data_IF_105259735813
#
_entry.id   IF_105259735813
#
_cell.length_a   1.000
_cell.length_b   1.000
_cell.length_c   1.000
_cell.angle_alpha   90.00
_cell.angle_beta   90.00
_cell.angle_gamma   90.00
#
_symmetry.space_group_name_H-M   'P 1'
#
loop_
_entity.id
_entity.type
_entity.pdbx_description
1 polymer ?
#
# COMPACT_ATOMS: atom_id res chain seq x y z
N UNK A 1 16.71 -68.03 8.21
CA UNK A 1 16.82 -68.68 7.36
C UNK A 1 16.55 -68.09 5.93
N UNK A 2 17.17 -67.76 4.91
CA UNK A 2 17.02 -67.70 3.80
C UNK A 2 16.66 -66.33 3.30
N UNK A 3 17.83 -65.39 3.08
CA UNK A 3 19.12 -65.38 2.07
C UNK A 3 18.63 -65.29 0.79
N UNK A 4 19.12 -64.41 0.49
CA UNK A 4 19.94 -63.85 -1.46
C UNK A 4 18.66 -63.06 -2.25
N UNK A 5 18.92 -62.40 -3.27
CA UNK A 5 20.11 -62.47 -4.00
C UNK A 5 20.08 -60.76 -4.73
N UNK A 6 21.44 -60.65 -5.20
CA UNK A 6 21.41 -59.46 -6.12
C UNK A 6 21.60 -59.69 -7.53
N UNK A 7 21.35 -58.70 -8.16
CA UNK A 7 21.96 -58.69 -9.57
C UNK A 7 22.07 -57.25 -10.05
N UNK A 8 23.71 -57.33 -10.52
CA UNK A 8 24.18 -56.20 -11.04
C UNK A 8 23.73 -56.01 -12.86
N UNK A 9 23.66 -54.56 -13.18
CA UNK A 9 24.40 -53.89 -13.95
C UNK A 9 25.07 -54.55 -15.71
N UNK A 10 24.53 -54.43 -16.90
CA UNK A 10 25.55 -52.98 -16.91
C UNK A 10 25.54 -51.66 -17.89
N UNK A 11 26.44 -50.90 -17.80
CA UNK A 11 26.52 -49.88 -18.48
C UNK A 11 26.75 -49.71 -20.05
N UNK A 12 26.23 -49.19 -20.78
CA UNK A 12 26.97 -48.82 -21.92
C UNK A 12 26.90 -47.18 -22.48
N UNK A 13 28.02 -47.09 -22.81
CA UNK A 13 28.41 -45.68 -23.09
C UNK A 13 28.24 -45.45 -24.83
N UNK A 14 27.85 -44.07 -25.48
CA UNK A 14 27.99 -43.72 -26.81
C UNK A 14 28.37 -42.08 -26.71
N UNK A 15 29.61 -42.06 -26.82
CA UNK A 15 30.16 -40.78 -27.15
C UNK A 15 29.72 -40.51 -28.42
N UNK A 16 28.74 -39.26 -28.60
CA UNK A 16 29.14 -38.38 -30.00
C UNK A 16 28.98 -37.16 -30.30
N UNK A 17 30.80 -36.74 -30.39
CA UNK A 17 31.04 -35.38 -30.80
C UNK A 17 30.34 -35.31 -31.84
N UNK A 18 29.62 -33.66 -31.99
CA UNK A 18 29.48 -33.35 -33.16
C UNK A 18 29.79 -31.49 -33.56
N UNK A 19 30.65 -31.79 -34.11
CA UNK A 19 31.86 -30.78 -34.91
C UNK A 19 30.82 -29.49 -35.13
N UNK A 20 30.23 -28.28 -34.42
CA UNK A 20 29.57 -27.23 -35.75
C UNK A 20 30.44 -26.36 -36.31
N UNK A 21 30.67 -25.80 -36.50
CA UNK A 21 31.98 -24.97 -37.99
C UNK A 21 31.13 -23.71 -37.48
N UNK A 22 32.17 -22.52 -37.19
CA UNK A 22 32.28 -21.19 -36.90
C UNK A 22 32.29 -20.84 -38.03
N UNK A 23 30.54 -20.20 -38.58
CA UNK A 23 30.76 -19.23 -39.62
C UNK A 23 30.84 -17.78 -39.13
N UNK A 24 31.76 -16.86 -39.34
CA UNK A 24 31.80 -15.65 -38.84
C UNK A 24 31.09 -14.70 -39.95
N UNK A 25 29.98 -14.34 -39.83
CA UNK A 25 29.18 -13.47 -40.29
C UNK A 25 29.40 -11.95 -39.98
N UNK A 26 30.42 -11.21 -40.35
CA UNK A 26 30.42 -9.65 -40.27
C UNK A 26 29.19 -9.22 -40.18
N UNK A 27 28.38 -8.70 -39.27
CA UNK A 27 27.67 -8.02 -39.45
C UNK A 27 28.01 -6.17 -39.29
N UNK A 28 27.88 -5.30 -40.27
CA UNK A 28 28.29 -4.26 -40.22
C UNK A 28 27.57 -3.22 -38.97
N UNK A 29 28.49 -2.71 -38.08
CA UNK A 29 28.22 -1.96 -37.18
C UNK A 29 27.54 -0.80 -37.77
N UNK A 30 26.02 -0.63 -37.80
CA UNK A 30 25.25 0.63 -37.68
C UNK A 30 25.22 1.74 -36.34
N UNK A 31 25.52 2.63 -36.59
CA UNK A 31 25.62 3.18 -35.34
C UNK A 31 24.41 3.80 -35.56
N UNK A 32 24.22 2.87 -34.19
CA UNK A 32 22.33 3.99 -33.12
C UNK A 32 22.76 5.28 -33.01
N UNK A 33 22.48 6.23 -33.66
CA UNK A 33 22.14 7.55 -33.59
C UNK A 33 20.96 7.21 -32.33
N UNK A 34 21.17 7.54 -31.21
CA UNK A 34 20.21 7.92 -30.32
C UNK A 34 19.02 8.60 -30.41
N UNK A 35 17.92 7.78 -30.47
CA UNK A 35 16.26 8.57 -30.98
C UNK A 35 16.30 9.42 -29.72
N UNK A 36 16.53 10.66 -29.75
CA UNK A 36 15.75 11.62 -29.20
C UNK A 36 14.53 11.15 -28.11
N UNK A 37 14.77 10.81 -27.04
CA UNK A 37 13.26 10.81 -26.26
C UNK A 37 12.50 12.20 -26.46
N UNK A 38 11.32 12.07 -26.64
CA UNK A 38 10.95 13.06 -26.85
C UNK A 38 10.25 14.17 -25.43
N UNK A 39 10.86 15.27 -25.59
CA UNK A 39 11.22 15.93 -24.65
C UNK A 39 9.66 16.30 -23.88
N UNK A 40 10.20 15.39 -22.54
CA UNK A 40 9.27 15.60 -21.51
C UNK A 40 8.47 16.71 -21.04
N UNK A 41 9.04 17.77 -21.49
CA UNK A 41 8.16 19.42 -21.02
C UNK A 41 7.23 18.87 -22.05
N UNK A 42 7.03 18.66 -23.41
CA UNK A 42 5.60 19.33 -24.33
C UNK A 42 4.86 18.23 -24.06
N UNK A 43 4.99 17.36 -23.30
CA UNK A 43 4.15 16.21 -23.02
C UNK A 43 3.10 16.74 -21.43
N UNK A 44 3.91 16.88 -20.38
CA UNK A 44 3.74 17.88 -19.34
C UNK A 44 2.58 19.00 -19.58
N UNK A 45 3.55 19.78 -20.48
CA UNK A 45 1.85 21.13 -20.76
C UNK A 45 0.96 20.33 -21.90
N UNK A 46 0.35 19.36 -22.21
CA UNK A 46 -0.47 18.96 -22.86
C UNK A 46 -1.75 18.36 -21.50
N UNK A 47 -1.54 18.02 -20.02
CA UNK A 47 -2.09 17.15 -19.24
C UNK A 47 -2.20 18.38 -17.87
N UNK A 48 -2.09 19.85 -17.96
CA UNK A 48 -2.63 20.67 -17.57
C UNK A 48 -4.14 21.20 -17.37
N UNK A 49 -5.23 20.14 -18.06
CA UNK A 49 -6.15 20.65 -18.03
C UNK A 49 -6.60 20.56 -16.12
N UNK A 50 -6.91 21.27 -15.74
CA UNK A 50 -7.91 20.81 -14.50
C UNK A 50 -8.62 19.85 -14.52
N UNK A 51 -8.73 18.70 -13.50
CA UNK A 51 -9.43 18.02 -13.33
C UNK A 51 -10.91 18.51 -13.65
N UNK A 52 -12.06 18.06 -14.35
CA UNK A 52 -13.13 18.88 -14.24
C UNK A 52 -14.10 18.45 -12.67
N UNK A 53 -13.99 19.75 -11.65
CA UNK A 53 -15.17 19.33 -10.05
C UNK A 53 -14.15 19.00 -9.44
N UNK A 54 -12.99 19.00 -9.18
CA UNK A 54 -12.26 18.15 -8.38
C UNK A 54 -11.37 19.53 -7.06
N UNK A 55 -10.73 20.49 -7.78
CA UNK A 55 -10.04 21.27 -7.14
C UNK A 55 -8.46 20.56 -7.05
N UNK A 56 -8.41 19.59 -7.59
CA UNK A 56 -7.04 19.13 -7.59
C UNK A 56 -6.12 20.11 -9.06
N UNK A 57 -5.15 19.54 -9.06
CA UNK A 57 -4.12 20.07 -10.04
C UNK A 57 -2.72 19.35 -10.01
N UNK A 58 -2.46 18.53 -11.05
CA UNK A 58 -0.92 18.29 -11.31
C UNK A 58 0.15 19.16 -10.90
N UNK A 59 1.09 19.09 -9.57
CA UNK A 59 1.78 19.92 -9.34
C UNK A 59 2.93 19.38 -10.43
N UNK A 60 3.55 18.15 -10.40
CA UNK A 60 4.64 17.70 -10.79
C UNK A 60 4.65 16.25 -10.95
N UNK A 61 4.96 15.42 -12.53
CA UNK A 61 5.58 14.32 -12.76
C UNK A 61 7.09 13.59 -12.16
N UNK A 62 6.62 12.82 -11.23
CA UNK A 62 8.17 12.89 -10.33
C UNK A 62 8.44 11.31 -11.67
N UNK A 63 9.77 11.10 -11.38
CA UNK A 63 10.49 9.66 -12.48
C UNK A 63 10.45 8.30 -11.37
N UNK A 64 9.66 8.86 -9.94
CA UNK A 64 10.19 7.75 -8.71
C UNK A 64 8.81 6.98 -8.68
N UNK A 65 9.42 6.29 -8.32
CA UNK A 65 8.80 4.90 -7.08
C UNK A 65 7.27 5.67 -6.42
N UNK A 66 6.70 4.98 -6.10
CA UNK A 66 5.18 5.14 -5.82
C UNK A 66 5.22 5.75 -4.29
N UNK A 67 5.29 6.84 -3.55
CA UNK A 67 5.72 6.96 -2.05
C UNK A 67 3.83 6.87 -1.73
N UNK A 68 3.24 5.75 -0.96
CA UNK A 68 2.33 5.85 -0.13
C UNK A 68 2.18 6.55 0.79
N UNK A 69 3.28 6.74 1.73
CA UNK A 69 3.45 7.20 2.85
C UNK A 69 4.28 8.53 3.29
N UNK A 70 4.25 10.07 3.72
CA UNK A 70 5.04 10.79 3.82
C UNK A 70 5.10 11.26 5.07
N UNK A 71 6.16 11.65 5.27
CA UNK A 71 6.59 11.94 6.82
C UNK A 71 7.49 13.17 6.74
N UNK A 72 7.64 14.23 7.51
CA UNK A 72 8.42 15.39 8.07
C UNK A 72 8.90 15.15 9.02
N UNK A 73 10.34 15.57 8.49
CA UNK A 73 11.35 15.34 9.60
C UNK A 73 11.82 17.16 10.49
N UNK A 74 12.22 16.91 11.79
CA UNK A 74 12.27 18.35 12.44
C UNK A 74 12.48 19.62 11.34
N UNK A 75 13.46 19.38 10.76
CA UNK A 75 13.68 20.04 9.84
C UNK A 75 13.09 20.62 8.67
N UNK A 76 12.42 19.76 8.68
CA UNK A 76 11.05 20.62 7.46
C UNK A 76 11.29 19.52 6.03
N UNK A 77 12.24 18.76 5.92
CA UNK A 77 12.34 18.13 4.94
C UNK A 77 11.64 17.14 4.88
N UNK A 78 10.67 16.23 3.63
CA UNK A 78 9.80 15.08 3.65
C UNK A 78 10.73 14.16 2.58
N UNK A 79 10.01 12.86 3.89
CA UNK A 79 10.57 11.69 3.45
C UNK A 79 9.71 11.01 3.23
N UNK A 80 9.66 9.72 2.18
CA UNK A 80 8.75 8.47 1.80
C UNK A 80 9.24 7.60 0.91
N UNK A 81 8.83 6.23 1.71
CA UNK A 81 9.25 4.98 1.50
C UNK A 81 8.69 4.49 0.46
N UNK A 82 9.57 3.79 -0.82
CA UNK A 82 9.20 2.91 -2.11
C UNK A 82 9.30 1.72 -2.52
N UNK A 83 8.58 0.58 -2.01
CA UNK A 83 9.22 -0.19 -2.51
C UNK A 83 9.89 -1.31 -3.93
N UNK A 84 11.14 -1.71 -4.38
CA UNK A 84 11.64 -1.66 -5.33
C UNK A 84 11.38 -3.19 -5.77
N UNK A 85 10.66 -3.96 -4.69
CA UNK A 85 10.82 -5.57 -4.86
C UNK A 85 11.50 -6.21 -4.02
N UNK A 86 13.26 -5.93 -3.99
CA UNK A 86 14.08 -6.58 -3.43
C UNK A 86 14.72 -5.63 -2.78
N UNK A 87 14.36 -4.02 -2.61
CA UNK A 87 14.79 -3.26 -1.97
C UNK A 87 13.45 -2.16 -1.35
N UNK A 88 14.03 -1.29 -0.42
CA UNK A 88 13.58 -0.06 -0.13
C UNK A 88 14.26 1.01 -0.05
N UNK A 89 13.65 2.22 -1.25
CA UNK A 89 14.14 3.36 -1.74
C UNK A 89 13.43 4.59 -1.00
N UNK A 90 14.65 5.46 -0.08
CA UNK A 90 13.91 6.57 0.59
C UNK A 90 14.01 7.82 -0.37
N UNK A 91 12.92 8.33 -0.34
CA UNK A 91 13.21 9.55 -1.39
C UNK A 91 12.45 10.73 -0.44
N UNK A 92 13.08 11.84 -0.70
CA UNK A 92 13.14 13.13 0.06
C UNK A 92 12.93 14.59 -0.72
N UNK A 93 11.82 14.91 -0.80
CA UNK A 93 11.79 16.71 -1.19
C UNK A 93 12.17 17.82 -0.02
N UNK A 94 12.87 18.63 -0.77
CA UNK A 94 13.08 20.10 0.16
C UNK A 94 11.96 21.05 -0.33
N UNK A 95 11.40 20.93 -1.02
CA UNK A 95 10.21 22.24 -1.84
C UNK A 95 8.74 21.64 -1.63
N UNK A 96 8.43 21.14 -0.22
CA UNK A 96 7.56 20.80 0.47
C UNK A 96 6.53 19.88 -0.84
N UNK A 97 7.17 18.71 -1.15
CA UNK A 97 6.80 17.96 -2.18
C UNK A 97 6.44 18.48 -3.12
N UNK A 98 6.91 19.14 -4.00
CA UNK A 98 6.68 19.65 -5.18
C UNK A 98 7.68 18.89 -5.84
N UNK A 99 9.17 18.48 -5.66
CA UNK A 99 9.97 17.34 -6.61
C UNK A 99 10.54 16.36 -5.53
N UNK A 100 10.76 15.38 -5.97
CA UNK A 100 11.44 14.13 -5.21
C UNK A 100 12.59 13.81 -6.19
N UNK A 101 14.02 13.39 -5.15
CA UNK A 101 14.98 12.59 -5.21
C UNK A 101 15.36 11.51 -4.41
N UNK A 102 15.54 10.54 -4.87
CA UNK A 102 16.78 9.56 -4.00
C UNK A 102 17.65 9.59 -3.23
N UNK A 103 16.85 10.12 -1.89
CA UNK A 103 17.66 10.22 -0.51
C UNK A 103 18.93 9.03 -0.14
N UNK A 104 17.90 8.01 -0.10
CA UNK A 104 18.81 6.81 0.16
C UNK A 104 18.45 5.17 0.49
N UNK A 105 18.44 4.23 1.14
CA UNK A 105 18.32 3.15 1.32
C UNK A 105 17.79 2.67 2.56
N UNK A 106 16.56 1.97 2.91
CA UNK A 106 16.70 1.26 4.05
C UNK A 106 16.92 -0.13 4.00
N UNK A 107 16.62 -0.52 2.91
CA UNK A 107 16.92 -2.72 2.89
C UNK A 107 17.46 -2.45 1.13
N UNK A 108 18.27 -3.43 1.14
CA UNK A 108 18.46 -4.70 -0.44
C UNK A 108 18.95 -5.63 -0.05
N UNK A 109 18.22 -6.70 -0.71
CA UNK A 109 18.75 -8.00 -0.37
C UNK A 109 17.70 -8.67 -1.48
N UNK A 110 18.22 -9.20 -2.41
CA UNK A 110 17.96 -9.81 -3.89
C UNK A 110 17.01 -11.47 -3.44
N UNK A 111 17.50 -11.51 -2.00
CA UNK A 111 16.63 -12.85 -1.69
C UNK A 111 15.47 -13.03 -0.51
N UNK A 112 15.12 -11.73 -0.67
CA UNK A 112 13.93 -10.99 0.07
C UNK A 112 12.82 -10.15 -0.88
N UNK A 113 11.69 -10.71 -0.99
CA UNK A 113 10.93 -9.09 -1.24
C UNK A 113 9.96 -8.50 -0.17
N UNK A 114 10.42 -7.18 -0.31
CA UNK A 114 10.22 -6.31 0.28
C UNK A 114 8.97 -5.48 -0.44
N UNK A 115 8.03 -5.10 0.72
CA UNK A 115 6.92 -4.58 0.35
C UNK A 115 6.12 -3.30 1.40
N UNK A 116 5.14 -2.95 0.48
CA UNK A 116 3.93 -2.30 1.79
C UNK A 116 4.39 -0.82 2.81
N UNK A 117 5.56 -0.19 1.83
CA UNK A 117 6.96 0.10 3.07
C UNK A 117 5.90 1.70 3.72
N UNK A 118 5.87 1.89 4.88
CA UNK A 118 5.35 2.92 5.54
C UNK A 118 6.56 3.79 6.40
N UNK A 119 6.39 5.09 6.44
CA UNK A 119 7.59 5.77 7.32
C UNK A 119 6.65 7.04 8.30
N UNK A 120 7.43 7.08 9.34
CA UNK A 120 6.83 7.85 10.50
C UNK A 120 8.24 8.10 10.97
N UNK A 121 8.25 9.83 10.52
CA UNK A 121 8.72 10.67 11.75
C UNK A 121 8.65 11.02 12.94
N UNK A 122 9.27 10.94 14.02
CA UNK A 122 8.75 11.45 15.59
C UNK A 122 9.35 12.83 15.29
N UNK A 123 7.92 13.87 15.88
CA UNK A 123 7.85 15.35 15.66
C UNK A 123 9.13 15.55 17.52
N UNK A 124 10.14 16.55 17.10
CA UNK A 124 10.95 16.87 18.00
C UNK A 124 11.92 15.86 17.96
N UNK A 125 12.31 15.29 17.50
CA UNK A 125 13.69 14.01 17.01
C UNK A 125 14.13 14.00 16.30
N UNK A 126 15.55 13.44 15.85
CA UNK A 126 15.73 12.81 14.74
C UNK A 126 15.26 11.44 14.33
N UNK A 127 14.68 10.93 15.01
CA UNK A 127 13.81 9.63 14.98
C UNK A 127 13.04 9.59 14.12
N UNK A 128 13.51 8.66 12.75
CA UNK A 128 12.42 8.48 11.61
C UNK A 128 12.16 6.81 12.08
N UNK A 129 11.08 6.53 12.18
CA UNK A 129 10.83 4.26 11.48
C UNK A 129 10.05 4.35 10.12
N UNK A 130 10.66 3.14 9.58
CA UNK A 130 10.17 2.69 8.43
C UNK A 130 9.76 1.06 8.13
N UNK A 131 8.29 0.76 8.39
CA UNK A 131 8.12 -0.32 8.68
C UNK A 131 7.69 -0.85 7.43
N UNK A 132 7.94 -2.19 7.09
CA UNK A 132 7.59 -2.32 5.83
C UNK A 132 7.55 -4.28 5.87
N UNK A 133 6.65 -4.96 5.04
CA UNK A 133 7.07 -6.27 4.63
C UNK A 133 8.03 -6.81 4.11
N UNK A 134 8.24 -8.45 4.63
CA UNK A 134 9.43 -8.88 3.73
C UNK A 134 8.75 -10.67 3.52
N UNK A 135 8.94 -11.29 2.32
CA UNK A 135 8.85 -12.26 2.46
C UNK A 135 9.77 -12.97 2.14
N UNK A 136 10.53 -13.66 2.71
CA UNK A 136 11.34 -14.99 2.20
C UNK A 136 11.21 -16.35 2.79
N UNK A 137 11.90 -17.81 2.11
CA UNK A 137 11.79 -18.66 2.16
C UNK A 137 10.50 -19.49 2.43
N UNK A 138 9.20 -18.77 2.18
CA UNK A 138 7.85 -19.17 1.93
C UNK A 138 7.59 -18.25 3.63
N UNK A 139 7.95 -17.69 3.66
CA UNK A 139 7.68 -17.14 5.64
C UNK A 139 7.34 -15.30 5.21
N UNK A 140 6.11 -14.82 5.57
CA UNK A 140 5.82 -13.46 5.72
C UNK A 140 6.22 -12.78 7.32
N UNK A 141 6.93 -11.63 6.99
CA UNK A 141 7.05 -10.98 8.39
C UNK A 141 6.82 -9.53 8.42
N UNK A 142 6.60 -8.49 9.53
CA UNK A 142 6.59 -7.03 9.31
C UNK A 142 7.59 -7.03 10.62
N UNK A 143 8.70 -6.51 9.46
CA UNK A 143 9.94 -5.65 10.66
C UNK A 143 9.70 -3.84 10.04
N UNK A 144 10.04 -3.53 11.39
CA UNK A 144 10.30 -2.18 11.51
C UNK A 144 12.04 -1.78 11.51
N UNK A 145 12.61 -0.76 10.94
CA UNK A 145 13.77 -0.52 10.92
C UNK A 145 13.16 1.18 11.52
N UNK A 146 14.79 1.58 12.19
CA UNK A 146 15.06 2.85 12.96
C UNK A 146 16.18 3.41 12.53
N UNK A 147 16.13 4.84 11.97
CA UNK A 147 17.20 5.88 12.05
C UNK A 147 16.93 6.88 12.93
N UNK A 148 18.01 7.32 13.42
CA UNK A 148 18.33 8.29 14.88
C UNK A 148 19.04 9.26 14.31
N UNK A 149 18.96 9.39 12.79
CA UNK A 149 20.13 10.66 12.36
C UNK A 149 18.85 11.11 10.69
N UNK A 150 18.06 11.61 11.13
CA UNK A 150 17.22 12.02 10.15
C UNK A 150 16.68 10.92 9.03
N UNK A 151 17.14 9.53 8.86
CA UNK A 151 16.79 9.09 7.69
C UNK A 151 18.15 8.53 7.37
N UNK A 152 19.08 8.97 7.32
CA UNK A 152 20.34 9.11 6.93
C UNK A 152 21.16 7.90 6.83
N UNK A 153 20.90 7.03 8.30
CA UNK A 153 20.92 5.77 8.10
C UNK A 153 19.99 4.45 8.63
N UNK A 154 19.85 3.34 8.45
CA UNK A 154 18.98 3.04 9.04
C UNK A 154 19.26 1.63 9.96
N UNK A 155 19.24 1.16 10.58
CA UNK A 155 19.25 0.03 11.68
C UNK A 155 17.72 -0.82 12.10
N UNK A 156 18.03 -2.50 11.97
CA UNK A 156 17.18 -2.61 12.58
C UNK A 156 16.42 -2.48 13.92
N UNK A 157 14.90 -2.72 14.04
CA UNK A 157 14.72 -1.78 15.61
C UNK A 157 13.95 -2.97 16.02
N UNK A 158 13.22 -3.86 15.24
CA UNK A 158 11.88 -4.79 15.66
C UNK A 158 10.91 -5.11 14.46
N UNK A 159 10.94 -6.94 15.08
CA UNK A 159 9.75 -7.13 13.94
C UNK A 159 8.70 -7.54 15.32
N UNK A 160 7.27 -6.66 14.19
CA UNK A 160 5.99 -6.65 14.80
C UNK A 160 5.65 -8.32 14.81
N UNK A 161 5.56 -8.67 14.10
CA UNK A 161 4.93 -9.97 13.68
C UNK A 161 5.85 -10.65 12.56
N UNK A 162 5.48 -12.44 13.15
CA UNK A 162 6.45 -13.52 11.83
C UNK A 162 7.52 -13.68 12.40
N UNK A 163 8.86 -14.60 12.02
CA UNK A 163 7.89 -15.61 10.76
C UNK A 163 7.00 -15.88 10.60
N UNK A 164 6.12 -16.10 10.04
CA UNK A 164 4.85 -16.93 9.57
C UNK A 164 4.37 -17.33 7.98
N UNK A 165 3.95 -18.38 7.93
CA UNK A 165 3.85 -19.11 6.54
C UNK A 165 2.62 -18.44 6.37
N UNK A 166 1.65 -17.63 7.24
CA UNK A 166 0.28 -17.22 6.30
C UNK A 166 0.88 -15.59 6.20
N UNK A 167 0.22 -14.58 5.52
CA UNK A 167 0.10 -13.97 5.15
C UNK A 167 0.08 -12.73 5.88
N UNK A 168 0.69 -11.56 6.28
CA UNK A 168 0.96 -10.50 6.96
C UNK A 168 1.64 -9.23 6.09
N UNK A 169 0.97 -7.99 6.15
CA UNK A 169 1.00 -7.28 4.88
C UNK A 169 0.72 -5.82 5.24
N UNK A 170 1.07 -4.88 4.27
CA UNK A 170 -0.06 -3.72 4.23
C UNK A 170 0.62 -3.00 5.76
N UNK A 171 1.91 -2.80 6.66
CA UNK A 171 2.13 -2.07 7.54
C UNK A 171 1.43 -0.40 7.90
N UNK A 172 1.03 -0.28 8.84
CA UNK A 172 0.83 1.28 9.02
C UNK A 172 1.07 1.61 10.34
N UNK A 173 2.38 2.67 10.14
CA UNK A 173 2.99 2.98 11.61
C UNK A 173 2.46 4.37 11.83
N UNK A 174 1.65 3.92 12.92
CA UNK A 174 0.82 5.69 13.89
C UNK A 174 1.76 5.70 14.76
N UNK A 175 1.42 6.77 15.44
CA UNK A 175 1.62 7.89 16.71
C UNK A 175 0.71 8.37 17.20
N UNK A 176 0.39 7.70 18.15
CA UNK A 176 -0.85 8.52 19.32
C UNK A 176 -0.24 9.87 19.79
N UNK A 177 -1.20 10.83 20.00
CA UNK A 177 -0.64 11.92 20.65
C UNK A 177 0.15 11.53 22.18
N UNK A 178 -0.08 10.87 23.02
CA UNK A 178 0.82 10.63 24.16
C UNK A 178 1.85 9.83 23.86
N UNK A 179 2.51 9.80 22.67
CA UNK A 179 4.35 9.64 22.55
C UNK A 179 4.16 7.99 22.09
N UNK A 180 3.26 7.01 21.76
CA UNK A 180 2.87 5.53 21.86
C UNK A 180 3.14 5.10 20.24
N UNK A 181 3.67 4.16 19.73
CA UNK A 181 3.30 4.16 18.08
C UNK A 181 2.54 2.51 18.65
N UNK A 182 1.60 2.83 17.32
CA UNK A 182 1.27 1.30 16.67
C UNK A 182 1.34 0.98 15.56
N UNK A 183 1.20 -0.05 15.12
CA UNK A 183 1.49 -0.52 13.79
C UNK A 183 0.28 -1.43 13.50
N UNK A 184 -0.70 -0.90 12.43
CA UNK A 184 -1.57 -1.84 11.87
C UNK A 184 -1.49 -2.74 10.30
N UNK A 185 -2.07 -3.61 10.01
CA UNK A 185 -1.58 -4.01 9.47
C UNK A 185 -2.51 -5.53 9.16
N UNK A 186 -2.11 -5.93 7.73
CA UNK A 186 -3.15 -7.14 7.40
C UNK A 186 -2.58 -8.39 7.59
N UNK A 187 -3.63 -9.41 8.43
CA UNK A 187 -3.17 -10.50 9.01
C UNK A 187 -4.59 -11.42 8.49
N UNK A 188 -4.07 -12.69 7.91
CA UNK A 188 -4.36 -13.80 7.53
C UNK A 188 -3.99 -15.01 8.67
N UNK A 189 -2.92 -14.51 9.36
CA UNK A 189 -1.93 -15.17 10.82
C UNK A 189 -3.25 -15.01 11.98
N UNK A 190 -4.08 -13.96 12.74
CA UNK A 190 -4.77 -13.38 13.43
C UNK A 190 -6.62 -14.35 13.01
N UNK A 191 -6.73 -13.88 11.75
CA UNK A 191 -8.23 -14.72 11.67
C UNK A 191 -8.17 -15.99 11.43
N UNK A 192 -6.74 -17.00 11.12
CA UNK A 192 -6.73 -18.24 11.64
C UNK A 192 -6.58 -18.75 12.92
N UNK A 193 -5.84 -17.73 14.01
CA UNK A 193 -5.86 -18.19 15.37
C UNK A 193 -7.17 -17.52 15.91
N UNK A 194 -7.88 -17.28 15.23
CA UNK A 194 -9.14 -16.94 15.79
C UNK A 194 -10.43 -18.18 15.39
N UNK A 195 -9.75 -18.72 14.66
CA UNK A 195 -10.96 -20.15 13.91
C UNK A 195 -11.38 -19.46 12.61
N UNK A 196 -11.17 -18.48 12.01
CA UNK A 196 -11.36 -18.11 10.76
C UNK A 196 -10.19 -18.11 9.29
N UNK A 197 -10.14 -19.42 9.14
CA UNK A 197 -8.44 -19.90 8.41
C UNK A 197 -9.11 -19.29 6.96
N UNK A 198 -7.92 -18.45 6.16
CA UNK A 198 -8.66 -17.90 4.85
C UNK A 198 -9.35 -16.56 5.08
N UNK A 199 -9.39 -16.24 6.62
CA UNK A 199 -10.06 -15.21 6.22
C UNK A 199 -8.95 -13.75 6.51
N UNK A 200 -9.09 -12.56 5.63
CA UNK A 200 -7.57 -11.61 6.22
C UNK A 200 -8.05 -10.48 7.12
N UNK A 201 -7.69 -10.40 8.18
CA UNK A 201 -8.15 -8.97 9.17
C UNK A 201 -7.52 -7.98 9.26
N UNK A 202 -7.77 -6.65 9.64
CA UNK A 202 -6.56 -5.92 10.27
C UNK A 202 -6.86 -6.64 12.30
N UNK A 203 -5.12 -6.28 11.87
CA UNK A 203 -4.26 -6.56 13.35
C UNK A 203 -3.84 -5.08 14.02
N UNK A 204 -3.90 -4.90 14.54
CA UNK A 204 -2.57 -3.92 15.49
C UNK A 204 -1.94 -4.25 16.80
N UNK A 205 -0.83 -3.88 16.41
CA UNK A 205 0.19 -4.42 18.10
C UNK A 205 0.94 -2.33 18.20
N UNK A 206 1.15 -2.02 19.84
CA UNK A 206 1.42 -1.00 20.27
C UNK A 206 2.55 -1.29 21.09
N UNK A 207 3.40 -0.07 20.99
CA UNK A 207 4.34 -0.06 21.64
C UNK A 207 4.64 0.93 22.77
N UNK A 208 4.51 1.11 24.02
CA UNK A 208 5.09 2.44 24.95
C UNK A 208 5.93 3.52 24.13
N UNK A 209 5.70 4.46 23.76
CA UNK A 209 6.89 5.07 22.95
C UNK A 209 7.58 4.73 22.03
N UNK A 210 8.59 4.70 21.86
CA UNK A 210 9.59 4.54 20.57
C UNK A 210 10.54 3.36 20.97
N UNK A 211 10.71 2.83 22.51
CA UNK A 211 11.23 1.62 22.32
C UNK A 211 10.63 0.23 23.30
N UNK A 212 10.00 0.59 23.23
CA UNK A 212 9.06 -0.32 23.53
C UNK A 212 9.07 -1.68 23.20
N UNK A 213 8.57 -3.47 24.32
CA UNK A 213 8.62 -4.32 23.10
C UNK A 213 6.87 -3.66 22.42
N UNK A 214 6.75 -4.35 21.40
CA UNK A 214 5.37 -4.39 21.26
C UNK A 214 4.67 -5.69 22.09
N UNK A 215 3.27 -5.02 22.25
CA UNK A 215 2.24 -5.84 22.89
C UNK A 215 1.67 -6.92 22.05
N UNK A 216 0.87 -7.38 22.86
CA UNK A 216 -0.38 -8.33 21.98
C UNK A 216 -1.16 -7.82 20.89
N UNK A 217 -1.05 -8.52 20.01
CA UNK A 217 -2.13 -8.12 19.07
C UNK A 217 -3.75 -7.17 19.31
N UNK A 218 -3.95 -6.43 18.70
CA UNK A 218 -5.05 -6.34 18.59
C UNK A 218 -6.27 -6.40 17.61
N UNK A 219 -7.38 -6.73 17.43
CA UNK A 219 -8.53 -6.86 16.23
C UNK A 219 -8.81 -5.34 16.30
N UNK A 220 -8.70 -5.11 14.96
CA UNK A 220 -8.87 -3.44 14.21
C UNK A 220 -10.75 -3.81 13.56
N UNK A 221 -10.48 -4.64 12.32
CA UNK A 221 -11.48 -4.74 11.72
C UNK A 221 -11.78 -6.45 11.06
N UNK A 222 -12.66 -6.80 11.24
CA UNK A 222 -12.94 -8.39 10.74
C UNK A 222 -13.94 -8.01 9.33
N UNK A 223 -13.66 -9.16 8.83
CA UNK A 223 -14.25 -9.46 8.17
C UNK A 223 -16.12 -9.65 8.00
N UNK A 224 -16.79 -9.02 7.07
CA UNK A 224 -18.22 -8.63 7.05
C UNK A 224 -18.88 -10.26 7.02
N UNK A 225 -18.24 -10.74 6.44
CA UNK A 225 -19.32 -12.27 6.11
C UNK A 225 -17.92 -13.34 7.04
N UNK A 226 -18.31 -14.14 7.64
CA UNK A 226 -17.62 -15.02 8.86
C UNK A 226 -17.67 -16.32 8.09
N UNK A 227 -18.45 -16.53 7.42
CA UNK A 227 -19.05 -18.04 6.51
C UNK A 227 -17.39 -18.48 6.36
N UNK A 228 -16.96 -19.86 6.92
CA UNK A 228 -16.32 -20.53 5.78
C UNK A 228 -16.47 -21.09 4.47
N UNK A 229 -15.47 -20.40 4.04
CA UNK A 229 -15.38 -20.41 2.37
C UNK A 229 -15.75 -19.06 1.75
N UNK A 230 -16.19 -17.83 2.58
CA UNK A 230 -16.73 -16.52 1.70
C UNK A 230 -15.51 -16.09 1.46
N UNK A 231 -15.33 -15.45 0.45
CA UNK A 231 -14.33 -14.24 0.22
C UNK A 231 -14.42 -13.18 1.49
N UNK A 232 -13.49 -13.34 1.81
CA UNK A 232 -13.34 -11.86 3.46
C UNK A 232 -12.00 -11.60 3.83
N UNK A 233 -12.51 -10.45 3.17
CA UNK A 233 -10.83 -9.73 3.23
C UNK A 233 -10.98 -7.94 3.77
N UNK A 234 -10.10 -7.83 4.57
CA UNK A 234 -10.10 -6.35 5.45
C UNK A 234 -8.75 -6.56 4.80
N UNK A 235 -7.99 -4.89 4.63
CA UNK A 235 -7.10 -4.78 4.06
C UNK A 235 -6.41 -3.31 4.14
N UNK A 236 -5.70 -2.50 3.72
CA UNK A 236 -4.72 -1.38 3.62
C UNK A 236 -5.28 -0.32 4.99
N UNK A 237 -4.96 -1.39 5.91
CA UNK A 237 -5.70 0.14 7.08
C UNK A 237 -4.58 1.08 6.99
N UNK A 238 -5.19 2.61 7.16
CA UNK A 238 -4.60 4.20 7.63
C UNK A 238 -5.52 4.39 8.82
N UNK A 239 -5.34 4.93 9.66
CA UNK A 239 -5.50 5.38 10.89
C UNK A 239 -5.32 6.56 11.16
N UNK A 240 -6.15 7.56 11.47
CA UNK A 240 -6.20 8.81 11.93
C UNK A 240 -6.71 9.31 13.35
N UNK A 241 -5.99 10.09 14.36
CA UNK A 241 -6.50 10.94 15.43
C UNK A 241 -7.67 11.72 15.32
N UNK A 242 -8.93 12.02 15.57
CA UNK A 242 -9.76 12.62 15.53
C UNK A 242 -9.85 13.35 16.91
N UNK A 243 -9.34 13.18 17.61
CA UNK A 243 -9.12 13.80 19.45
C UNK A 243 -9.35 13.31 20.36
N UNK A 244 -8.43 13.29 21.39
CA UNK A 244 -8.11 12.94 22.46
C UNK A 244 -7.67 11.50 22.27
N UNK A 245 -8.23 10.32 22.60
CA UNK A 245 -8.11 8.43 22.03
C UNK A 245 -8.91 8.06 20.90
N UNK A 246 -9.93 9.13 20.92
CA UNK A 246 -10.69 8.66 19.80
C UNK A 246 -9.82 8.56 18.29
N UNK A 247 -9.95 7.40 17.61
CA UNK A 247 -9.14 7.15 16.57
C UNK A 247 -9.99 6.36 15.56
N UNK A 248 -9.86 6.14 13.65
CA UNK A 248 -10.72 5.80 13.03
C UNK A 248 -9.49 5.34 12.09
N UNK A 249 -10.07 4.34 12.12
CA UNK A 249 -9.50 3.29 10.86
C UNK A 249 -9.89 3.14 9.37
N UNK A 250 -9.60 3.47 8.66
CA UNK A 250 -9.71 3.43 7.27
C UNK A 250 -9.43 2.17 6.44
N UNK A 251 -10.07 1.21 6.04
CA UNK A 251 -9.62 0.05 5.34
C UNK A 251 -10.62 -0.58 4.24
N UNK A 252 -10.40 -0.97 2.99
CA UNK A 252 -10.74 -1.89 2.47
C UNK A 252 -11.61 -3.23 2.83
N UNK A 253 -12.40 -3.48 2.37
CA UNK A 253 -13.27 -4.74 2.22
C UNK A 253 -14.06 -4.89 1.76
N UNK A 254 -14.49 -6.80 1.33
CA UNK A 254 -15.06 -7.35 0.89
C UNK A 254 -16.38 -7.22 1.46
N UNK A 255 -17.48 -6.80 0.83
CA UNK A 255 -18.85 -6.95 0.83
C UNK A 255 -19.62 -7.75 0.12
N UNK A 256 -20.23 -8.76 1.14
CA UNK A 256 -21.60 -9.71 -0.21
C UNK A 256 -22.13 -8.72 -0.38
N UNK A 257 -22.71 -9.06 -1.78
CA UNK A 257 -23.81 -8.16 -2.10
C UNK A 257 -25.04 -9.09 -1.55
N UNK A 258 -26.73 -8.78 -2.43
CA UNK A 258 -27.87 -9.12 -1.55
C UNK A 258 -28.30 -9.85 -2.65
N UNK A 259 -28.01 -9.82 -3.84
CA UNK A 259 -28.15 -10.56 -4.52
C UNK A 259 -26.58 -11.35 -5.94
N UNK A 260 -27.07 -12.79 -5.66
CA UNK A 260 -26.15 -13.46 -6.68
C UNK A 260 -24.79 -13.84 -6.39
N UNK A 261 -24.19 -13.75 -5.15
CA UNK A 261 -22.87 -14.12 -4.36
C UNK A 261 -21.92 -13.61 -5.16
N UNK A 262 -22.26 -11.54 -5.85
CA UNK A 262 -21.03 -11.20 -6.13
C UNK A 262 -20.43 -9.96 -5.07
N UNK A 263 -19.14 -10.34 -4.22
CA UNK A 263 -18.82 -9.74 -3.76
C UNK A 263 -17.86 -8.43 -4.71
N UNK A 264 -17.78 -7.18 -4.01
CA UNK A 264 -16.97 -5.81 -4.16
C UNK A 264 -16.12 -5.58 -2.82
N UNK A 265 -15.15 -5.40 -3.50
CA UNK A 265 -14.31 -4.11 -2.62
C UNK A 265 -14.88 -2.70 -2.29
N UNK A 266 -14.87 -2.58 -1.10
CA UNK A 266 -15.27 -1.16 -0.86
C UNK A 266 -14.45 -0.14 0.13
N UNK A 267 -14.88 0.97 0.48
CA UNK A 267 -13.67 1.63 1.58
C UNK A 267 -14.87 1.64 2.82
N UNK A 268 -14.29 1.10 3.99
CA UNK A 268 -15.07 1.48 5.25
C UNK A 268 -13.86 2.06 6.49
N UNK A 269 -14.82 2.61 7.27
CA UNK A 269 -14.56 3.24 8.71
C UNK A 269 -14.90 2.41 10.10
N UNK A 270 -13.86 2.20 11.07
CA UNK A 270 -14.25 1.57 12.04
C UNK A 270 -13.72 2.56 12.83
N UNK A 271 -14.32 2.45 14.14
CA UNK A 271 -13.81 3.47 15.34
C UNK A 271 -13.15 3.24 16.38
N UNK A 272 -12.32 3.90 17.60
CA UNK A 272 -11.79 3.35 18.53
C UNK A 272 -11.77 5.13 19.67
N UNK A 273 -12.19 4.09 20.71
CA UNK A 273 -12.78 5.68 21.67
C UNK A 273 -11.76 5.38 22.63
N UNK A 274 -10.46 4.38 22.77
CA UNK A 274 -9.93 4.38 23.77
C UNK A 274 -8.37 3.91 23.55
N UNK A 275 -8.06 4.88 22.54
CA UNK A 275 -6.45 4.89 21.82
C UNK A 275 -6.60 3.79 20.67
N UNK A 276 -6.74 3.52 20.39
CA UNK A 276 -7.02 1.85 19.31
C UNK A 276 -6.95 0.80 20.44
N UNK A 277 -7.64 0.59 21.64
CA UNK A 277 -7.15 -1.01 22.30
C UNK A 277 -8.31 -2.08 22.01
N UNK A 278 -9.52 -1.19 21.82
CA UNK A 278 -10.66 -1.86 21.52
C UNK A 278 -11.52 -1.05 20.36
N UNK A 279 -11.95 -1.56 19.06
CA UNK A 279 -12.10 -1.38 17.97
C UNK A 279 -14.39 -1.59 17.93
N UNK A 280 -14.98 -0.68 17.81
CA UNK A 280 -16.36 -0.86 17.97
C UNK A 280 -16.83 -1.43 16.24
N UNK A 281 -17.06 -2.52 15.38
CA UNK A 281 -17.23 -3.10 14.52
C UNK A 281 -19.23 -2.55 14.25
N UNK A 282 -19.68 -2.83 15.54
CA UNK A 282 -21.17 -1.94 15.34
C UNK A 282 -21.14 -0.34 14.89
N UNK A 283 -20.12 0.45 15.09
CA UNK A 283 -20.28 1.49 14.59
C UNK A 283 -19.14 1.58 13.16
N UNK A 284 -19.42 0.26 12.46
CA UNK A 284 -18.86 0.57 11.08
C UNK A 284 -19.59 1.57 10.19
N UNK A 285 -18.95 2.25 9.37
CA UNK A 285 -19.54 3.10 8.10
C UNK A 285 -18.91 2.78 7.07
N UNK A 286 -20.09 2.63 5.97
CA UNK A 286 -19.35 2.61 5.00
C UNK A 286 -18.71 4.18 3.87
N UNK A 287 -17.58 4.26 4.13
CA UNK A 287 -16.84 5.58 3.36
C UNK A 287 -17.37 6.13 1.93
N UNK A 288 -17.07 4.63 1.37
CA UNK A 288 -17.18 4.77 -0.17
C UNK A 288 -17.68 3.32 -0.73
N UNK A 289 -18.64 3.32 -1.59
CA UNK A 289 -19.25 2.07 -2.58
C UNK A 289 -19.38 2.74 -3.69
N UNK A 290 -18.26 1.76 -4.77
CA UNK A 290 -18.90 2.34 -5.89
C UNK A 290 -19.75 1.53 -6.70
N UNK A 291 -20.48 2.60 -7.78
CA UNK A 291 -21.91 2.33 -8.88
C UNK A 291 -21.68 0.81 -8.89
N UNK A 292 -22.96 0.46 -8.96
CA UNK A 292 -23.57 -0.73 -9.36
C UNK A 292 -23.78 -0.79 -10.87
N UNK A 293 -22.93 -1.72 -12.29
CA UNK A 293 -23.23 -2.22 -12.60
C UNK A 293 -24.65 -2.55 -13.43
N UNK A 294 -25.22 -1.62 -14.59
CA UNK A 294 -26.60 -1.67 -14.61
C UNK A 294 -26.78 -3.08 -15.49
N UNK A 295 -26.08 -3.37 -16.34
CA UNK A 295 -25.96 -4.84 -16.70
C UNK A 295 -25.47 -6.09 -16.37
N UNK A 296 -24.69 -5.78 -15.27
CA UNK A 296 -24.32 -7.98 -15.05
C UNK A 296 -24.97 -7.24 -13.54
N UNK A 297 -25.73 -6.29 -12.79
CA UNK A 297 -26.07 -6.06 -11.76
C UNK A 297 -25.05 -6.02 -10.76
N UNK A 298 -23.45 -6.15 -10.93
CA UNK A 298 -22.35 -6.45 -9.83
C UNK A 298 -21.84 -4.69 -9.43
N UNK A 299 -21.12 -4.72 -8.59
CA UNK A 299 -20.99 -3.47 -8.18
C UNK A 299 -19.38 -3.42 -8.31
N UNK A 300 -18.88 -2.10 -8.77
CA UNK A 300 -17.45 -1.82 -9.10
C UNK A 300 -16.52 -2.10 -7.85
N UNK A 301 -15.59 -1.96 -7.76
CA UNK A 301 -14.42 -2.33 -6.48
C UNK A 301 -13.99 -0.94 -6.27
N UNK A 302 -13.34 -0.52 -5.06
CA UNK A 302 -13.07 0.36 -4.58
C UNK A 302 -12.02 -0.65 -3.44
N UNK A 303 -10.71 0.26 -3.76
CA UNK A 303 -9.55 -0.07 -2.57
C UNK A 303 -8.78 0.52 -2.55
N UNK A 304 -7.63 0.06 -1.53
CA UNK A 304 -6.57 0.80 -1.58
C UNK A 304 -6.84 2.49 -0.61
N UNK A 305 -7.07 2.60 0.48
CA UNK A 305 -7.56 3.88 0.82
C UNK A 305 -5.98 4.06 1.30
N UNK A 306 -6.37 5.40 1.40
CA UNK A 306 -5.36 6.27 2.56
C UNK A 306 -5.69 7.83 2.96
N UNK A 307 -6.30 7.54 4.41
CA UNK A 307 -6.69 8.98 5.05
C UNK A 307 -5.72 9.80 5.51
N UNK A 308 -6.33 10.90 5.69
CA UNK A 308 -5.01 11.83 6.56
C UNK A 308 -6.46 13.10 7.47
N UNK A 309 -5.87 13.21 8.24
CA UNK A 309 -6.51 14.58 8.96
C UNK A 309 -6.30 15.43 8.37
N UNK A 310 -7.59 16.55 7.90
CA UNK A 310 -6.76 17.88 7.14
C UNK A 310 -7.60 19.13 8.29
N UNK A 311 -6.14 19.89 8.55
CA UNK A 311 -5.69 20.60 9.75
C UNK A 311 -6.57 20.22 10.76
N UNK A 312 -7.48 20.49 12.09
CA UNK A 312 -7.70 20.30 12.73
C UNK A 312 -9.66 19.60 12.41
N UNK A 313 -10.19 19.94 11.17
CA UNK A 313 -11.05 19.61 10.38
C UNK A 313 -11.38 18.21 10.33
N UNK A 314 -12.02 17.67 8.77
CA UNK A 314 -12.18 16.48 7.98
C UNK A 314 -11.30 15.56 8.19
N UNK A 315 -11.82 14.61 7.95
CA UNK A 315 -11.24 13.36 7.70
C UNK A 315 -11.17 13.33 6.13
N UNK A 316 -10.09 13.33 5.16
CA UNK A 316 -9.97 13.24 4.06
C UNK A 316 -9.59 11.53 3.85
N UNK A 317 -10.01 10.99 2.65
CA UNK A 317 -9.75 9.79 2.44
C UNK A 317 -9.32 9.40 0.65
N UNK A 318 -8.31 9.26 0.36
CA UNK A 318 -7.97 9.08 -0.85
C UNK A 318 -8.09 7.33 -1.37
N UNK A 319 -8.49 6.65 -2.76
CA UNK A 319 -8.96 5.50 -2.75
C UNK A 319 -8.60 5.24 -4.76
N UNK A 320 -8.64 4.36 -5.06
CA UNK A 320 -8.85 3.59 -6.04
C UNK A 320 -10.18 3.11 -6.76
N UNK A 321 -10.88 3.15 -7.68
CA UNK A 321 -11.61 2.15 -8.09
C UNK A 321 -11.77 2.40 -9.41
N UNK A 322 -12.23 1.21 -10.22
CA UNK A 322 -12.56 0.71 -11.54
C UNK A 322 -14.01 1.09 -12.10
N UNK A 323 -14.68 1.70 -11.19
CA UNK A 323 -16.09 2.26 -11.67
C UNK A 323 -16.10 2.92 -13.18
N UNK A 324 -15.05 3.94 -13.55
CA UNK A 324 -14.92 3.87 -14.99
C UNK A 324 -14.40 3.07 -15.96
N UNK A 325 -14.47 1.69 -15.46
CA UNK A 325 -13.91 1.01 -16.27
C UNK A 325 -15.05 0.31 -17.61
N UNK A 326 -14.62 0.57 -19.03
CA UNK A 326 -15.07 -0.42 -19.89
C UNK A 326 -15.91 -1.68 -19.19
N UNK A 327 -16.86 -1.76 -19.55
CA UNK A 327 -17.80 -3.14 -19.33
C UNK A 327 -17.70 -3.63 -17.60
N UNK A 328 -18.27 -4.88 -17.55
CA UNK A 328 -18.72 -5.15 -16.30
C UNK A 328 -17.32 -5.24 -15.18
N UNK A 329 -18.25 -5.30 -13.85
CA UNK A 329 -17.00 -5.01 -12.81
C UNK A 329 -15.97 -6.13 -12.60
N UNK A 330 -14.68 -6.20 -12.27
CA UNK A 330 -14.30 -7.66 -12.23
C UNK A 330 -14.59 -8.27 -10.94
N UNK A 331 -14.17 -9.56 -10.95
CA UNK A 331 -14.52 -10.58 -9.65
C UNK A 331 -13.46 -9.70 -8.54
N UNK A 332 -14.28 -9.63 -7.44
CA UNK A 332 -13.28 -9.25 -6.03
C UNK A 332 -12.32 -10.44 -5.38
N UNK A 333 -12.65 -11.97 -6.05
CA UNK A 333 -11.87 -12.46 -5.75
C UNK A 333 -10.48 -12.32 -6.38
N UNK A 334 -10.66 -11.89 -7.99
CA UNK A 334 -9.29 -11.94 -8.27
C UNK A 334 -8.22 -10.54 -7.61
N UNK A 335 -6.80 -10.45 -7.68
CA UNK A 335 -6.32 -9.09 -7.36
C UNK A 335 -6.95 -8.31 -8.52
N UNK A 336 -7.25 -7.39 -8.25
CA UNK A 336 -8.21 -6.17 -8.94
C UNK A 336 -7.00 -6.01 -10.05
N UNK A 337 -7.19 -6.14 -11.48
CA UNK A 337 -6.62 -5.26 -12.57
C UNK A 337 -6.78 -4.11 -12.51
N UNK A 338 -5.85 -3.56 -11.20
CA UNK A 338 -5.12 -2.15 -11.18
C UNK A 338 -4.90 -1.09 -12.10
N UNK A 339 -4.80 -1.79 -13.46
CA UNK A 339 -4.34 -1.53 -14.35
C UNK A 339 -5.66 -0.19 -15.11
N UNK A 340 -6.83 -0.39 -14.69
CA UNK A 340 -7.94 0.24 -15.51
C UNK A 340 -8.60 1.08 -14.49
N UNK A 341 -8.10 1.76 -13.27
CA UNK A 341 -8.70 2.42 -12.26
C UNK A 341 -8.64 3.85 -11.93
N UNK A 342 -9.19 4.77 -11.54
CA UNK A 342 -9.23 5.93 -11.09
C UNK A 342 -8.78 6.43 -9.58
N UNK A 343 -8.32 7.35 -9.18
CA UNK A 343 -8.26 7.88 -8.09
C UNK A 343 -9.62 8.74 -7.74
N UNK A 344 -10.21 8.42 -6.75
CA UNK A 344 -10.96 9.41 -6.00
C UNK A 344 -10.85 9.78 -4.46
N UNK A 345 -11.24 10.55 -4.12
CA UNK A 345 -11.25 11.94 -3.06
C UNK A 345 -12.98 11.50 -2.28
N UNK A 346 -12.99 11.41 -1.08
CA UNK A 346 -14.09 12.06 -0.21
C UNK A 346 -13.53 12.21 1.09
N UNK A 347 -14.26 13.15 1.65
CA UNK A 347 -14.01 13.79 3.59
C UNK A 347 -15.28 13.36 4.18
N UNK A 348 -15.07 13.45 5.30
CA UNK A 348 -16.12 13.89 5.95
C UNK A 348 -16.49 15.12 6.71
N UNK A 349 -17.99 15.50 7.31
CA UNK A 349 -18.41 16.17 7.80
C UNK A 349 -17.64 16.44 9.68
N UNK A 350 -17.71 17.31 10.13
CA UNK A 350 -17.67 17.50 11.48
C UNK A 350 -17.57 16.45 12.47
N UNK A 351 -18.72 15.78 12.58
CA UNK A 351 -18.85 14.71 13.31
C UNK A 351 -18.61 13.47 12.73
N UNK A 352 -17.66 13.32 11.83
CA UNK A 352 -16.72 12.11 11.24
C UNK A 352 -17.90 10.36 10.97
N UNK A 353 -19.11 10.95 10.62
CA UNK A 353 -19.95 10.17 10.46
C UNK A 353 -20.61 10.21 9.08
N UNK A 354 -20.46 11.13 8.35
CA UNK A 354 -20.89 11.33 7.24
C UNK A 354 -19.86 11.88 6.04
N UNK A 355 -19.76 11.20 4.66
CA UNK A 355 -19.26 11.20 3.84
C UNK A 355 -19.65 12.17 2.47
N UNK A 356 -18.95 13.24 2.36
CA UNK A 356 -19.11 13.65 1.35
C UNK A 356 -19.34 12.80 -0.29
N UNK A 357 -20.03 13.70 -0.98
CA UNK A 357 -19.92 12.81 -2.56
C UNK A 357 -17.87 13.01 -3.30
N UNK A 358 -17.92 12.52 -4.04
CA UNK A 358 -16.72 11.27 -4.56
C UNK A 358 -16.37 12.73 -5.41
N UNK A 359 -14.99 13.34 -5.74
CA UNK A 359 -14.10 13.92 -6.22
C UNK A 359 -13.18 13.57 -7.04
N UNK A 360 -13.35 13.51 -7.93
CA UNK A 360 -12.16 13.00 -8.58
C UNK A 360 -10.34 13.60 -8.95
N UNK A 361 -9.78 12.91 -7.96
CA UNK A 361 -8.03 13.30 -7.80
C UNK A 361 -7.73 13.04 -9.50
N UNK A 362 -7.67 12.08 -9.45
CA UNK A 362 -6.90 11.76 -11.12
C UNK A 362 -8.23 10.24 -11.63
N UNK A 363 -8.44 10.72 -13.14
CA UNK A 363 -9.38 10.49 -13.63
C UNK A 363 -8.93 9.47 -15.13
N UNK A 364 -7.36 9.67 -15.57
CA UNK A 364 -7.09 8.74 -16.47
C UNK A 364 -6.66 7.58 -16.37
N UNK A 365 -7.30 6.53 -17.01
CA UNK A 365 -8.28 4.99 -17.07
C UNK A 365 -6.44 4.29 -16.95
N UNK A 366 -5.66 4.14 -16.38
CA UNK A 366 -4.48 3.83 -16.43
C UNK A 366 -4.01 2.81 -14.85
N UNK A 367 -3.17 2.55 -14.93
CA UNK A 367 -2.61 1.77 -13.79
C UNK A 367 -2.33 2.81 -12.68
N UNK A 368 -3.03 2.93 -11.34
CA UNK A 368 -3.36 4.30 -10.41
C UNK A 368 -3.45 3.25 -9.34
N UNK A 369 -2.27 2.82 -8.64
CA UNK A 369 -1.90 2.41 -7.53
C UNK A 369 -1.74 3.21 -6.44
N UNK A 370 -2.41 2.75 -5.16
CA UNK A 370 -1.51 3.06 -3.55
C UNK A 370 -1.30 4.64 -3.70
N UNK A 371 -2.51 5.74 -3.61
CA UNK A 371 -2.87 6.85 -3.54
C UNK A 371 -1.92 7.38 -2.06
N UNK A 372 -1.37 8.03 -1.88
CA UNK A 372 -0.75 8.63 -0.18
C UNK A 372 -1.38 10.03 -0.23
N UNK A 373 -1.98 10.04 0.64
CA UNK A 373 -1.95 12.02 0.84
C UNK A 373 -0.98 12.51 1.91
N UNK A 374 -0.80 13.82 1.84
CA UNK A 374 -0.11 14.16 3.05
C UNK A 374 -0.75 15.83 3.02
N UNK A 375 -1.16 16.33 4.26
CA UNK A 375 -0.95 17.96 4.92
C UNK A 375 0.64 18.78 4.44
N UNK A 376 0.72 19.51 3.78
CA UNK A 376 1.88 20.39 3.90
C UNK A 376 1.83 21.02 5.32
N UNK A 377 0.54 21.72 4.94
CA UNK A 377 0.48 23.03 5.70
C UNK A 377 -1.12 22.66 5.98
N UNK A 378 -2.05 23.66 6.91
CA UNK A 378 -3.24 23.23 7.03
C UNK A 378 -4.06 23.84 6.19
N UNK A 379 -5.06 22.39 5.75
CA UNK A 379 -6.07 22.62 4.63
C UNK A 379 -5.36 22.84 3.29
N UNK A 380 -3.73 22.29 3.43
CA UNK A 380 -2.73 22.28 1.68
C UNK A 380 -2.64 20.87 1.94
N UNK A 381 -2.92 19.73 0.83
CA UNK A 381 -2.84 18.79 0.80
C UNK A 381 -2.17 18.19 -0.65
N UNK A 382 -1.25 17.50 -0.17
CA UNK A 382 -0.78 16.49 -1.73
C UNK A 382 -1.18 15.09 -1.64
N UNK A 383 -1.67 15.23 -2.83
CA UNK A 383 -1.90 13.39 -3.15
C UNK A 383 -0.24 12.80 -3.91
N UNK A 384 -0.38 12.17 -3.70
CA UNK A 384 0.93 11.31 -4.52
C UNK A 384 0.33 9.75 -5.05
N UNK A 385 0.40 9.69 -6.57
CA UNK A 385 -0.17 9.00 -6.88
C UNK A 385 0.87 7.54 -7.83
N UNK A 386 0.44 6.92 -8.19
CA UNK A 386 1.54 5.36 -9.43
C UNK A 386 0.32 6.00 -10.51
N UNK A 387 0.86 6.71 -11.19
CA UNK A 387 -0.04 6.81 -12.48
C UNK A 387 1.03 6.20 -14.20
N UNK A 388 0.55 5.19 -14.34
CA UNK A 388 1.19 4.63 -15.34
C UNK A 388 2.48 4.22 -15.18
N UNK A 389 3.03 4.11 -13.81
CA UNK A 389 4.63 3.83 -13.53
C UNK A 389 5.49 5.17 -13.25
N UNK A 390 4.64 5.71 -13.01
CA UNK A 390 5.45 7.07 -12.71
C UNK A 390 4.62 7.98 -11.72
N UNK A 391 5.37 8.02 -10.59
CA UNK A 391 4.57 8.86 -9.69
C UNK A 391 4.10 10.46 -9.87
N UNK A 392 3.20 10.38 -9.10
CA UNK A 392 2.19 11.72 -9.50
C UNK A 392 2.12 12.61 -8.63
N UNK A 393 2.17 13.65 -8.17
CA UNK A 393 1.85 14.46 -7.28
C UNK A 393 1.30 15.76 -7.42
N UNK A 394 -0.18 15.79 -6.79
CA UNK A 394 -1.01 16.65 -6.83
C UNK A 394 -1.72 17.31 -5.82
N UNK A 395 -2.02 18.83 -6.26
CA UNK A 395 -2.17 19.47 -5.12
C UNK A 395 -3.76 20.02 -5.31
N UNK A 396 -4.08 20.28 -3.95
CA UNK A 396 -6.05 20.74 -3.88
C UNK A 396 -5.52 21.81 -3.04
#
# INVERSE_FOLDING_TARGET
MTATSLTRRPASSLHRRLLMALALLSVPLSACVPEELPDSTETLARNEAALPGGGWRVLMASGGAPIRTITRRSDGLLLGGASTGHGITVWASRDNGASWYVHGSVANNPNVEFGDVTMLAIPGSHTVFCAFREFSSGQWRITVTRSDNDGDGWVYDSTVVGPTPRFVGAPFLFQRANGDLQVYYDSELLAAQLGYPGHQWIAMQGRRGTTGAWDAYGVVAVSWDKRAGALNREGMATVVQLGGDRLMAVVEGVEPFATGGAHANVINAVQSWDGGRTWDESLRRTVYASRVDPGSGRRYNAYVPFAIRVGNGPVGVAFCTDEDKAGAPDSSSAPVDQRNCHVGYVSTTTNFETWSGTSPVWTATSRNYTPGLFERAPNDVIAVIDALGTSRVLLR
#
